data_IF_201921352482
#
_entry.id   IF_201921352482
#
_cell.length_a   1.000
_cell.length_b   1.000
_cell.length_c   1.000
_cell.angle_alpha   90.00
_cell.angle_beta   90.00
_cell.angle_gamma   90.00
#
_symmetry.space_group_name_H-M   'P 1'
#
loop_
_entity.id
_entity.type
_entity.pdbx_description
1 polymer ?
#
# COMPACT_ATOMS: atom_id res chain seq x y z
N UNK A 1 -6.55 -25.16 -3.07
CA UNK A 1 -5.87 -25.30 -1.65
C UNK A 1 -5.93 -26.41 -0.96
N UNK A 2 -4.44 -26.92 -1.00
CA UNK A 2 -3.83 -28.23 -0.10
C UNK A 2 -4.26 -26.75 1.39
N UNK A 3 -5.01 -28.12 2.55
CA UNK A 3 -4.80 -27.04 3.73
C UNK A 3 -3.84 -27.48 4.08
N UNK A 4 -3.28 -26.40 4.67
CA UNK A 4 -2.01 -26.04 5.84
C UNK A 4 -2.05 -27.40 6.37
N UNK A 5 -0.91 -28.08 6.97
CA UNK A 5 -0.97 -29.36 7.07
C UNK A 5 -1.87 -28.67 9.20
N UNK A 6 -2.28 -29.56 9.23
CA UNK A 6 -3.01 -29.10 10.75
C UNK A 6 -1.87 -29.91 11.39
N UNK A 7 -1.35 -29.24 12.66
CA UNK A 7 -0.37 -29.29 13.44
C UNK A 7 -0.91 -30.79 14.37
N UNK A 8 -2.16 -30.88 14.31
CA UNK A 8 -2.10 -32.27 15.04
C UNK A 8 -1.46 -33.73 14.20
N UNK A 9 -1.86 -33.40 12.70
CA UNK A 9 -1.39 -34.48 12.16
C UNK A 9 0.13 -34.67 11.96
N UNK A 10 1.05 -33.67 12.10
CA UNK A 10 2.26 -33.53 12.34
C UNK A 10 3.04 -34.37 13.83
N UNK A 11 1.99 -33.54 14.42
CA UNK A 11 2.14 -34.14 15.64
C UNK A 11 2.00 -35.56 16.22
N UNK A 12 0.70 -35.84 15.54
CA UNK A 12 0.43 -37.60 15.32
C UNK A 12 1.59 -38.44 14.48
N UNK A 13 2.02 -38.10 13.68
CA UNK A 13 3.30 -38.59 12.92
C UNK A 13 4.54 -38.53 13.59
N UNK A 14 4.89 -37.42 14.18
CA UNK A 14 6.19 -37.93 15.02
C UNK A 14 6.24 -38.30 16.28
N UNK A 15 4.67 -38.51 17.20
CA UNK A 15 4.51 -39.36 17.77
C UNK A 15 4.55 -40.65 18.06
N UNK A 16 4.14 -40.94 16.39
CA UNK A 16 4.11 -42.51 16.32
C UNK A 16 5.49 -42.45 15.74
N UNK A 17 6.40 -42.06 15.03
CA UNK A 17 7.88 -42.35 14.79
C UNK A 17 8.92 -42.38 15.71
N UNK A 18 8.46 -41.26 16.97
CA UNK A 18 9.22 -41.61 18.17
C UNK A 18 8.39 -42.14 19.29
N UNK A 19 7.39 -42.74 19.28
CA UNK A 19 7.35 -43.63 20.09
C UNK A 19 7.63 -45.36 20.00
N UNK A 20 8.27 -45.25 21.19
CA UNK A 20 8.74 -46.60 21.12
C UNK A 20 7.75 -47.64 21.89
N UNK A 21 7.42 -48.90 20.93
CA UNK A 21 6.44 -49.68 21.34
C UNK A 21 6.68 -50.31 22.96
N UNK A 22 5.25 -50.03 23.53
CA UNK A 22 5.25 -50.78 25.11
C UNK A 22 5.66 -49.33 25.75
N UNK A 23 6.23 -48.13 25.61
CA UNK A 23 6.68 -47.48 26.82
C UNK A 23 5.99 -46.46 27.85
N UNK A 24 5.11 -45.99 26.72
CA UNK A 24 3.71 -45.22 27.18
C UNK A 24 3.33 -45.11 28.76
N UNK A 25 3.40 -46.43 29.15
CA UNK A 25 2.99 -46.11 30.41
C UNK A 25 3.99 -45.58 31.39
N UNK A 26 5.22 -46.39 30.90
CA UNK A 26 6.69 -45.60 32.01
C UNK A 26 6.61 -44.06 31.97
N UNK A 27 6.56 -43.85 30.87
CA UNK A 27 5.95 -42.42 30.10
C UNK A 27 5.56 -41.49 30.81
N UNK A 28 4.14 -42.34 31.20
CA UNK A 28 2.89 -41.69 31.88
C UNK A 28 3.28 -41.50 33.35
N UNK A 29 4.20 -42.27 34.08
CA UNK A 29 4.71 -42.66 35.34
C UNK A 29 5.40 -41.20 35.37
N UNK A 30 6.46 -41.29 34.68
CA UNK A 30 7.52 -40.09 34.85
C UNK A 30 6.82 -38.97 34.77
N UNK A 31 6.02 -38.32 33.74
CA UNK A 31 4.97 -37.34 33.80
C UNK A 31 4.36 -36.79 35.11
N UNK A 32 3.49 -37.83 35.62
CA UNK A 32 3.11 -37.74 37.12
C UNK A 32 4.36 -37.14 37.97
N UNK A 33 5.50 -38.15 37.87
CA UNK A 33 6.62 -37.66 38.94
C UNK A 33 7.08 -36.89 38.50
N UNK A 34 6.67 -35.46 37.54
CA UNK A 34 7.31 -34.46 37.16
C UNK A 34 8.62 -34.62 36.11
N UNK A 35 8.82 -35.51 35.81
CA UNK A 35 9.60 -35.45 34.74
C UNK A 35 9.38 -35.28 33.07
N UNK A 36 9.35 -34.13 33.19
CA UNK A 36 8.62 -33.83 31.59
C UNK A 36 9.77 -34.10 30.65
N UNK A 37 9.28 -34.83 29.63
CA UNK A 37 10.60 -35.01 28.93
C UNK A 37 10.84 -33.69 27.92
N UNK A 38 12.54 -33.48 27.95
CA UNK A 38 12.84 -32.25 27.68
C UNK A 38 12.18 -31.95 26.44
N UNK A 39 11.49 -30.83 26.38
CA UNK A 39 11.04 -30.08 24.98
C UNK A 39 12.09 -29.09 24.19
N UNK A 40 12.85 -30.43 23.51
CA UNK A 40 13.58 -30.10 22.18
C UNK A 40 13.18 -29.10 21.12
N UNK A 41 13.96 -28.89 20.50
CA UNK A 41 13.15 -27.58 19.41
C UNK A 41 12.42 -28.14 18.18
N UNK A 42 13.20 -29.29 17.94
CA UNK A 42 12.17 -30.58 17.00
C UNK A 42 10.75 -31.13 17.20
N UNK A 43 10.73 -30.96 18.40
CA UNK A 43 9.20 -31.66 18.79
C UNK A 43 8.50 -30.17 19.23
N UNK A 44 8.78 -28.76 19.39
CA UNK A 44 8.49 -27.46 19.65
C UNK A 44 7.83 -27.41 18.28
N UNK A 45 9.07 -27.35 17.13
CA UNK A 45 8.42 -26.93 15.87
C UNK A 45 7.63 -28.20 15.12
N UNK A 46 7.71 -29.17 15.31
CA UNK A 46 6.50 -30.79 15.46
C UNK A 46 5.01 -29.99 15.89
N UNK A 47 5.25 -29.30 16.92
CA UNK A 47 3.63 -28.86 18.02
C UNK A 47 3.51 -27.57 17.49
N UNK A 48 4.08 -26.64 16.97
CA UNK A 48 3.43 -25.44 16.89
C UNK A 48 3.79 -25.02 15.36
N UNK A 49 3.95 -26.00 14.34
CA UNK A 49 4.05 -25.87 13.05
C UNK A 49 5.44 -24.98 13.27
N UNK A 50 5.56 -24.61 11.75
CA UNK A 50 6.48 -23.18 11.26
C UNK A 50 6.56 -22.32 11.62
N UNK A 51 7.26 -21.19 11.92
CA UNK A 51 7.01 -20.35 12.38
C UNK A 51 6.81 -19.18 10.97
N UNK A 52 5.96 -18.43 11.41
CA UNK A 52 6.33 -17.00 9.82
C UNK A 52 7.25 -16.50 9.63
N UNK A 53 8.47 -16.14 10.81
CA UNK A 53 9.52 -15.89 9.82
C UNK A 53 10.43 -16.94 9.13
N UNK A 54 9.98 -18.29 9.38
CA UNK A 54 10.78 -18.96 8.75
C UNK A 54 9.64 -19.44 7.34
N UNK A 55 8.48 -18.98 7.06
CA UNK A 55 7.75 -19.18 6.00
C UNK A 55 8.47 -18.00 5.21
N UNK A 56 8.27 -16.41 5.88
CA UNK A 56 8.57 -15.12 5.00
C UNK A 56 9.92 -15.40 4.17
N UNK A 57 10.97 -16.23 4.82
CA UNK A 57 12.20 -16.51 4.44
C UNK A 57 11.84 -17.64 3.24
N UNK A 58 11.62 -18.64 3.00
CA UNK A 58 11.06 -19.96 2.62
C UNK A 58 10.47 -19.02 0.82
N UNK A 59 9.23 -17.97 1.60
CA UNK A 59 9.25 -17.18 0.03
C UNK A 59 9.96 -16.42 -0.50
N UNK A 60 11.13 -15.56 0.22
CA UNK A 60 11.67 -15.29 -0.33
C UNK A 60 12.74 -16.18 -1.24
N UNK A 61 13.51 -17.33 -0.56
CA UNK A 61 14.26 -18.18 -1.48
C UNK A 61 13.50 -18.61 -2.63
N UNK A 62 12.21 -18.93 -2.29
CA UNK A 62 11.63 -19.08 -4.29
C UNK A 62 11.12 -18.41 -4.98
N UNK A 63 11.44 -16.85 -4.39
CA UNK A 63 11.31 -15.50 -5.44
C UNK A 63 12.89 -15.03 -5.88
N UNK A 64 13.80 -15.67 -5.10
CA UNK A 64 15.33 -15.55 -5.34
C UNK A 64 15.73 -16.85 -6.18
N UNK A 65 14.79 -17.73 -6.80
CA UNK A 65 15.26 -19.08 -7.65
C UNK A 65 15.40 -20.20 -6.74
N UNK A 66 15.80 -20.27 -5.72
CA UNK A 66 15.64 -21.20 -4.59
C UNK A 66 14.76 -21.87 -4.21
N UNK A 67 14.06 -23.32 -4.96
CA UNK A 67 13.11 -24.22 -4.25
C UNK A 67 12.96 -24.91 -3.00
N UNK A 68 12.32 -24.44 -2.28
CA UNK A 68 11.65 -25.12 -1.21
C UNK A 68 10.62 -25.51 -0.96
N UNK A 69 10.26 -26.16 -0.69
CA UNK A 69 9.06 -27.17 0.00
C UNK A 69 8.16 -26.68 1.05
N UNK A 70 7.42 -25.25 0.46
CA UNK A 70 6.65 -24.70 1.28
C UNK A 70 5.35 -25.07 1.63
N UNK A 71 4.89 -25.93 0.80
CA UNK A 71 3.51 -26.68 1.06
C UNK A 71 3.21 -27.83 1.88
N UNK A 72 5.14 -28.41 1.73
CA UNK A 72 5.00 -29.92 2.76
C UNK A 72 4.56 -30.99 1.89
N UNK A 73 4.60 -30.83 0.78
CA UNK A 73 4.17 -31.74 0.08
C UNK A 73 5.09 -32.79 -0.08
N UNK A 74 6.60 -32.53 0.05
CA UNK A 74 7.79 -33.30 -0.02
C UNK A 74 7.88 -33.55 -1.45
N UNK A 75 7.52 -32.64 -2.33
CA UNK A 75 8.45 -32.43 -3.72
C UNK A 75 9.84 -31.36 -3.47
N UNK A 76 10.40 -32.36 -3.94
CA UNK A 76 12.02 -32.18 -4.42
C UNK A 76 11.93 -30.95 -5.55
N UNK A 77 11.81 -29.97 -6.40
CA UNK A 77 12.23 -29.87 -7.48
C UNK A 77 13.19 -29.32 -7.61
N UNK A 78 14.20 -29.30 -8.75
CA UNK A 78 15.43 -28.58 -8.57
C UNK A 78 15.07 -27.28 -8.88
N UNK A 79 16.22 -26.30 -8.48
CA UNK A 79 15.83 -24.91 -8.82
C UNK A 79 15.84 -24.11 -10.27
N UNK A 80 16.43 -25.26 -11.54
CA UNK A 80 15.75 -25.05 -12.49
C UNK A 80 14.60 -24.96 -13.35
N UNK A 81 14.05 -25.83 -12.25
CA UNK A 81 12.43 -25.68 -12.57
C UNK A 81 11.44 -25.22 -11.97
N UNK A 82 11.85 -24.31 -11.18
CA UNK A 82 11.14 -23.00 -10.50
C UNK A 82 9.95 -21.79 -11.77
N UNK A 83 8.80 -21.86 -12.14
CA UNK A 83 8.49 -21.57 -12.91
C UNK A 83 8.18 -19.64 -12.32
N UNK A 84 8.02 -19.13 -13.04
CA UNK A 84 7.37 -17.77 -12.67
C UNK A 84 6.35 -17.66 -11.94
N UNK A 85 5.49 -18.57 -12.42
CA UNK A 85 3.84 -18.60 -11.52
C UNK A 85 4.42 -18.96 -9.97
N UNK A 86 5.14 -19.66 -9.71
CA UNK A 86 5.91 -21.00 -8.59
C UNK A 86 6.73 -19.31 -7.52
N UNK A 87 7.05 -18.52 -8.72
CA UNK A 87 8.02 -17.50 -7.58
C UNK A 87 6.52 -16.26 -7.38
N UNK A 88 5.48 -16.13 -8.30
CA UNK A 88 4.30 -15.04 -7.96
C UNK A 88 3.69 -15.78 -6.76
N UNK A 89 3.40 -17.03 -6.64
CA UNK A 89 2.69 -17.56 -5.57
C UNK A 89 3.44 -17.35 -4.28
N UNK A 90 4.82 -17.61 -4.80
CA UNK A 90 5.78 -16.84 -3.02
C UNK A 90 5.66 -15.33 -3.05
N UNK A 91 5.37 -14.43 -3.83
CA UNK A 91 5.10 -12.80 -3.65
C UNK A 91 3.46 -12.89 -3.24
N UNK A 92 3.15 -13.52 -3.61
CA UNK A 92 1.60 -13.59 -2.56
C UNK A 92 1.02 -14.16 -1.86
N UNK A 93 1.87 -14.91 -1.17
CA UNK A 93 2.05 -16.02 0.45
C UNK A 93 2.53 -15.00 1.05
N UNK A 94 3.99 -14.09 0.87
CA UNK A 94 4.71 -13.03 1.36
C UNK A 94 3.93 -12.25 1.95
N UNK A 95 3.42 -11.67 0.66
CA UNK A 95 2.26 -10.52 1.04
C UNK A 95 1.11 -10.55 2.10
N UNK A 96 0.62 -11.60 1.91
CA UNK A 96 -0.42 -12.76 3.17
C UNK A 96 0.02 -12.29 4.41
N UNK A 97 1.46 -12.94 4.50
CA UNK A 97 2.00 -12.56 5.56
C UNK A 97 2.18 -11.67 6.83
N UNK A 98 2.81 -10.78 5.44
CA UNK A 98 3.28 -9.01 5.93
C UNK A 98 2.03 -8.58 5.92
N UNK A 99 0.17 -8.94 6.00
CA UNK A 99 -0.47 -8.46 6.24
C UNK A 99 -0.96 -8.15 7.84
N UNK A 100 0.30 -9.17 8.66
CA UNK A 100 0.58 -9.21 10.07
C UNK A 100 1.89 -7.99 10.25
N UNK A 101 1.29 -7.18 11.24
CA UNK A 101 2.32 -5.93 11.38
C UNK A 101 3.87 -6.41 12.28
N UNK A 102 3.31 -7.67 12.65
CA UNK A 102 4.94 -8.35 13.53
C UNK A 102 5.48 -8.91 12.61
N UNK A 103 4.78 -9.45 11.51
CA UNK A 103 5.67 -10.20 10.31
C UNK A 103 6.52 -8.75 9.39
N UNK A 104 5.26 -8.10 9.16
CA UNK A 104 5.97 -6.82 8.32
C UNK A 104 7.07 -6.22 9.07
N UNK A 105 7.29 -5.75 10.23
CA UNK A 105 8.31 -5.32 10.53
C UNK A 105 9.65 -6.44 11.17
N UNK A 106 9.30 -7.51 10.96
CA UNK A 106 10.22 -8.61 10.82
C UNK A 106 11.09 -8.58 10.02
N UNK A 107 10.71 -7.77 8.50
CA UNK A 107 11.35 -7.97 7.35
C UNK A 107 12.77 -6.93 7.30
N UNK A 108 12.46 -6.04 8.68
CA UNK A 108 13.75 -5.15 8.84
C UNK A 108 14.90 -6.32 9.66
N UNK A 109 14.46 -6.81 10.79
CA UNK A 109 15.56 -7.81 11.54
C UNK A 109 16.16 -9.08 11.00
N UNK A 110 15.21 -9.14 9.77
CA UNK A 110 15.33 -10.64 8.51
C UNK A 110 16.82 -10.17 7.49
N UNK A 111 16.69 -8.69 7.28
CA UNK A 111 17.27 -8.55 6.07
C UNK A 111 16.68 -8.70 4.98
N UNK A 112 14.95 -8.37 4.80
CA UNK A 112 14.51 -8.95 3.81
C UNK A 112 14.11 -8.03 2.79
N UNK A 113 14.48 -6.37 2.94
CA UNK A 113 13.98 -5.23 2.46
C UNK A 113 14.76 -5.40 1.45
N UNK A 114 16.07 -5.41 0.80
CA UNK A 114 17.31 -5.19 0.08
C UNK A 114 16.72 -6.56 -1.12
N UNK A 115 16.64 -7.65 -0.56
CA UNK A 115 16.29 -8.73 -1.88
C UNK A 115 14.90 -8.36 -1.99
N UNK A 116 13.65 -7.97 -1.71
CA UNK A 116 12.71 -7.08 -1.79
C UNK A 116 13.09 -5.80 -2.79
N UNK A 117 13.62 -4.52 -2.45
CA UNK A 117 13.62 -3.89 -3.34
C UNK A 117 14.23 -4.03 -4.62
N UNK A 118 15.39 -4.94 -4.95
CA UNK A 118 15.86 -5.06 -6.15
C UNK A 118 14.77 -5.39 -7.53
N UNK A 119 13.58 -5.87 -6.33
CA UNK A 119 12.69 -6.53 -7.95
C UNK A 119 11.51 -5.43 -8.75
N UNK A 120 12.14 -4.40 -7.96
CA UNK A 120 11.04 -2.75 -8.19
C UNK A 120 12.13 -3.02 -9.48
N UNK A 121 12.98 -3.33 -9.65
CA UNK A 121 13.66 -2.71 -11.55
C UNK A 121 13.89 -3.85 -12.09
N UNK A 122 12.70 -5.19 -12.02
CA UNK A 122 12.80 -6.51 -12.83
C UNK A 122 12.76 -5.59 -13.91
N UNK A 123 12.98 -7.02 -14.99
CA UNK A 123 12.41 -6.56 -16.45
C UNK A 123 10.98 -7.45 -16.51
N UNK A 124 10.55 -8.08 -15.77
CA UNK A 124 9.41 -8.86 -15.52
C UNK A 124 8.24 -8.01 -14.84
N UNK A 125 7.09 -7.40 -15.45
CA UNK A 125 6.32 -6.40 -15.03
C UNK A 125 5.55 -7.37 -13.93
N UNK A 126 5.20 -8.07 -14.01
CA UNK A 126 4.58 -9.03 -13.14
C UNK A 126 5.48 -9.03 -11.40
N UNK A 127 6.39 -9.33 -11.64
CA UNK A 127 7.87 -9.16 -10.35
C UNK A 127 7.37 -7.88 -10.29
N UNK A 128 7.61 -7.17 -10.55
CA UNK A 128 7.92 -5.54 -10.40
C UNK A 128 6.72 -4.44 -9.55
N UNK A 129 4.66 -5.47 -10.31
CA UNK A 129 4.27 -5.16 -9.30
C UNK A 129 3.85 -5.64 -8.66
N UNK A 130 4.75 -6.73 -7.93
CA UNK A 130 3.98 -7.90 -6.40
C UNK A 130 5.18 -7.64 -5.51
N UNK A 131 6.31 -6.82 -6.25
CA UNK A 131 7.51 -6.13 -5.40
C UNK A 131 6.80 -4.89 -4.90
N UNK A 132 6.13 -3.96 -5.99
CA UNK A 132 5.18 -3.06 -5.02
C UNK A 132 3.98 -3.49 -3.97
N UNK A 133 3.15 -4.23 -4.48
CA UNK A 133 2.17 -5.13 -3.59
C UNK A 133 3.09 -5.18 -2.36
N UNK A 134 4.05 -5.85 -2.17
CA UNK A 134 4.41 -6.27 -0.80
C UNK A 134 4.77 -4.98 -0.31
N UNK A 135 5.74 -4.21 -0.72
CA UNK A 135 6.40 -2.98 -0.09
C UNK A 135 4.78 -2.14 0.44
N UNK A 136 3.94 -2.11 -0.31
CA UNK A 136 2.84 -1.05 -0.18
C UNK A 136 1.99 -1.91 1.29
N UNK A 137 1.47 -2.92 1.10
CA UNK A 137 1.44 -3.72 2.10
C UNK A 137 1.97 -3.50 3.74
N UNK A 138 3.54 -3.77 3.66
CA UNK A 138 4.26 -3.34 5.19
C UNK A 138 3.86 -2.19 5.51
N UNK A 139 4.33 -1.23 4.65
CA UNK A 139 4.05 0.23 5.11
C UNK A 139 2.79 1.20 5.59
N UNK A 140 2.14 0.18 5.45
CA UNK A 140 0.63 0.50 5.50
C UNK A 140 0.24 0.72 7.04
N UNK A 141 0.05 2.07 7.09
CA UNK A 141 -0.17 2.51 8.32
C UNK A 141 0.63 1.38 9.85
N UNK A 142 1.93 1.48 9.13
CA UNK A 142 2.85 1.09 10.21
C UNK A 142 4.53 2.10 10.07
N UNK A 143 4.02 2.28 11.42
CA UNK A 143 5.57 3.60 11.28
C UNK A 143 7.00 3.07 11.27
N UNK A 144 7.20 1.87 11.80
CA UNK A 144 8.14 0.66 11.61
C UNK A 144 8.64 0.75 10.92
N UNK A 145 8.07 -0.07 9.82
CA UNK A 145 8.12 -0.34 8.32
C UNK A 145 8.05 0.63 7.39
N UNK A 146 7.79 2.03 7.56
CA UNK A 146 7.66 2.85 6.84
C UNK A 146 8.87 3.51 7.02
N UNK A 147 9.52 3.28 8.02
CA UNK A 147 11.14 4.32 8.69
C UNK A 147 12.14 3.25 7.84
N UNK A 148 11.60 1.95 8.15
CA UNK A 148 12.59 0.70 7.41
C UNK A 148 12.94 0.86 6.03
N UNK A 149 11.46 0.87 5.08
CA UNK A 149 11.58 1.34 4.07
C UNK A 149 12.06 2.35 3.40
N UNK A 150 11.73 3.51 4.34
CA UNK A 150 12.43 4.80 3.63
C UNK A 150 14.12 4.95 4.50
N UNK A 151 14.61 3.99 4.91
CA UNK A 151 16.27 4.14 5.15
C UNK A 151 16.93 3.56 4.15
N UNK A 152 15.96 2.57 3.08
CA UNK A 152 16.71 2.20 1.69
C UNK A 152 16.64 3.59 0.77
N UNK A 153 15.50 4.59 0.81
CA UNK A 153 15.47 5.77 0.04
C UNK A 153 14.41 5.07 -1.48
N UNK A 154 13.93 4.05 -1.12
CA UNK A 154 12.85 3.70 -2.26
C UNK A 154 12.15 4.36 -3.07
N UNK A 155 11.66 5.52 -2.83
CA UNK A 155 10.77 6.51 -3.47
C UNK A 155 11.15 7.28 -4.85
N UNK A 156 12.79 7.34 -5.20
CA UNK A 156 12.65 7.67 -6.66
C UNK A 156 12.23 6.39 -7.32
N UNK A 157 12.43 5.11 -6.96
CA UNK A 157 12.17 4.23 -8.02
C UNK A 157 10.43 4.01 -8.15
N UNK A 158 10.09 3.71 -7.28
CA UNK A 158 8.46 3.84 -6.72
C UNK A 158 7.88 4.87 -7.63
N UNK A 159 8.17 6.23 -7.87
CA UNK A 159 7.97 7.17 -8.26
C UNK A 159 8.07 6.88 -10.23
N UNK A 160 9.33 6.56 -10.24
CA UNK A 160 9.34 6.23 -11.88
C UNK A 160 8.40 5.19 -12.15
N UNK A 161 7.92 4.15 -11.34
CA UNK A 161 7.32 2.96 -11.82
C UNK A 161 5.71 3.91 -11.87
N UNK A 162 5.17 4.82 -10.90
CA UNK A 162 3.79 5.16 -11.00
C UNK A 162 3.65 6.01 -12.12
N UNK A 163 4.77 6.73 -12.82
CA UNK A 163 4.95 7.89 -14.32
C UNK A 163 5.38 6.72 -15.33
N UNK A 164 4.89 5.74 -15.38
CA UNK A 164 6.08 4.68 -16.18
C UNK A 164 4.83 4.69 -17.38
N UNK A 165 5.55 5.00 -18.62
CA UNK A 165 4.57 4.12 -19.88
C UNK A 165 4.63 3.14 -20.31
N UNK A 166 5.53 2.45 -19.88
CA UNK A 166 5.65 1.03 -19.99
C UNK A 166 5.49 -0.20 -19.24
N UNK A 167 5.48 0.26 -17.98
CA UNK A 167 4.56 -0.58 -17.05
C UNK A 167 3.09 -0.76 -17.10
N UNK A 168 2.80 -1.84 -16.86
CA UNK A 168 1.08 -2.36 -16.59
C UNK A 168 0.33 -0.92 -15.69
N UNK A 169 -1.17 -1.49 -15.98
CA UNK A 169 -1.92 -0.37 -15.35
C UNK A 169 -2.09 -0.80 -13.89
N UNK A 170 -1.70 -2.36 -13.71
CA UNK A 170 -1.97 -3.03 -12.65
C UNK A 170 -0.57 -2.53 -11.53
N UNK A 171 0.54 -2.81 -12.24
CA UNK A 171 2.08 -2.26 -11.45
C UNK A 171 2.05 -0.80 -11.31
N UNK A 172 1.47 0.08 -11.74
CA UNK A 172 1.58 1.50 -11.50
C UNK A 172 0.56 2.04 -10.61
N UNK A 173 -0.90 0.80 -10.28
CA UNK A 173 -1.47 1.10 -9.75
C UNK A 173 -0.58 0.07 -8.13
N UNK A 174 -0.30 -0.98 -8.19
CA UNK A 174 0.30 -1.31 -7.02
C UNK A 174 1.62 0.02 -6.48
N UNK A 175 2.55 0.12 -7.89
CA UNK A 175 3.25 1.41 -7.35
C UNK A 175 3.20 2.51 -6.25
N UNK A 176 1.65 3.40 -7.26
CA UNK A 176 0.58 4.36 -6.24
C UNK A 176 0.14 3.92 -4.87
N UNK A 177 0.32 2.38 -4.86
CA UNK A 177 -0.30 1.77 -3.49
C UNK A 177 0.52 2.21 -2.64
N UNK A 178 1.84 1.76 -3.01
CA UNK A 178 3.33 1.69 -1.94
C UNK A 178 3.70 2.93 -1.78
N UNK A 179 3.39 4.21 -2.62
CA UNK A 179 4.16 5.75 -2.64
C UNK A 179 2.92 5.84 -1.77
N UNK A 180 1.74 6.08 -1.63
CA UNK A 180 0.44 6.45 -0.69
C UNK A 180 0.00 6.23 0.70
N UNK A 181 0.78 4.76 0.65
CA UNK A 181 0.87 3.87 1.89
C UNK A 181 2.22 4.20 2.68
N UNK A 182 3.33 4.73 2.16
CA UNK A 182 4.24 5.06 2.34
C UNK A 182 4.36 6.80 2.77
N UNK A 183 3.47 7.71 2.19
CA UNK A 183 3.23 8.74 2.73
C UNK A 183 2.42 9.18 3.78
N UNK A 184 0.93 8.03 3.74
CA UNK A 184 0.26 8.38 4.47
C UNK A 184 0.90 8.21 6.25
N UNK A 185 -0.13 9.24 7.50
CA UNK A 185 0.58 9.40 8.58
C UNK A 185 1.49 9.59 9.44
N UNK A 186 2.71 10.18 7.79
CA UNK A 186 4.80 10.42 8.09
C UNK A 186 4.74 11.95 7.90
N UNK A 187 5.01 12.54 8.41
CA UNK A 187 5.48 13.70 7.86
C UNK A 187 6.96 13.70 7.23
N UNK A 188 7.69 12.54 7.64
CA UNK A 188 8.92 12.56 7.18
C UNK A 188 9.52 12.03 6.02
N UNK A 189 8.33 10.80 5.29
CA UNK A 189 8.02 10.74 4.49
C UNK A 189 7.74 11.71 3.08
N UNK A 190 6.53 12.30 3.63
CA UNK A 190 5.89 13.87 2.82
C UNK A 190 7.45 14.65 2.29
N UNK A 191 8.24 14.93 3.67
CA UNK A 191 9.41 15.82 3.34
C UNK A 191 9.79 15.55 2.54
N UNK A 192 10.78 13.98 2.37
CA UNK A 192 11.80 13.45 1.70
C UNK A 192 11.14 13.70 0.41
N UNK A 193 9.60 13.25 0.14
CA UNK A 193 9.25 12.99 -1.09
C UNK A 193 9.23 14.46 -2.03
N UNK A 194 8.79 15.37 -1.15
CA UNK A 194 8.97 17.11 -1.68
C UNK A 194 10.43 17.33 -1.98
N UNK A 195 11.57 17.03 -1.19
CA UNK A 195 12.96 17.20 -1.56
C UNK A 195 13.26 16.69 -3.41
N UNK A 196 12.54 15.25 -3.43
CA UNK A 196 13.22 14.66 -4.94
C UNK A 196 12.24 14.98 -6.09
N UNK A 197 11.24 16.11 -5.65
CA UNK A 197 10.12 16.74 -6.46
C UNK A 197 8.94 15.74 -6.87
N UNK A 198 8.72 15.26 -5.90
CA UNK A 198 7.83 13.97 -6.28
C UNK A 198 6.24 14.66 -6.55
N UNK A 199 6.36 15.90 -6.45
CA UNK A 199 5.01 16.84 -6.57
C UNK A 199 5.13 16.58 -7.62
N UNK A 200 5.35 16.59 -8.64
CA UNK A 200 5.34 16.09 -10.48
C UNK A 200 5.01 14.99 -10.75
N UNK A 201 5.21 14.13 -10.19
CA UNK A 201 4.72 12.62 -10.11
C UNK A 201 2.94 12.38 -9.94
N UNK A 202 2.76 13.20 -8.75
CA UNK A 202 1.64 13.17 -8.68
C UNK A 202 0.92 14.08 -9.71
N UNK A 203 1.19 15.39 -10.17
CA UNK A 203 0.87 16.06 -10.82
C UNK A 203 0.38 15.44 -12.69
N UNK A 204 1.14 14.70 -12.87
CA UNK A 204 1.29 13.83 -13.73
C UNK A 204 -0.12 12.62 -13.99
N UNK A 205 0.34 12.06 -12.12
CA UNK A 205 -0.77 10.69 -12.35
C UNK A 205 -2.33 11.50 -12.33
N UNK A 206 -2.46 13.16 -11.66
CA UNK A 206 -4.15 13.65 -11.79
C UNK A 206 -4.49 13.38 -13.61
N UNK A 207 -3.76 13.59 -14.48
CA UNK A 207 -4.00 13.89 -15.85
C UNK A 207 -3.79 12.30 -16.30
N UNK A 208 -3.59 11.60 -15.66
CA UNK A 208 -3.54 9.87 -16.50
C UNK A 208 -4.26 9.72 -17.05
N UNK A 209 -4.57 8.78 -18.14
CA UNK A 209 -6.14 7.92 -18.54
C UNK A 209 -6.46 7.40 -17.89
N UNK A 210 -5.92 6.72 -17.01
CA UNK A 210 -6.52 5.65 -15.71
C UNK A 210 -7.45 6.64 -14.94
N UNK A 211 -8.56 6.87 -14.94
CA UNK A 211 -9.69 7.60 -13.85
C UNK A 211 -9.11 6.89 -12.30
N UNK A 212 -9.20 6.13 -12.16
CA UNK A 212 -8.80 5.24 -11.03
C UNK A 212 -7.40 5.55 -10.23
N UNK A 213 -6.30 5.95 -11.30
CA UNK A 213 -5.09 6.77 -11.21
C UNK A 213 -5.42 7.51 -10.54
N UNK A 214 -6.33 9.02 -10.84
CA UNK A 214 -6.81 10.11 -10.72
C UNK A 214 -6.86 9.99 -9.40
N UNK A 215 -8.24 9.52 -9.09
CA UNK A 215 -9.07 9.34 -7.90
C UNK A 215 -8.53 8.51 -6.91
N UNK A 216 -7.31 8.16 -6.91
CA UNK A 216 -5.99 7.67 -5.79
C UNK A 216 -5.56 8.53 -5.48
N UNK A 217 -4.81 9.61 -6.13
CA UNK A 217 -4.21 10.97 -6.53
C UNK A 217 -4.92 11.71 -5.65
N UNK A 218 -6.15 12.02 -6.00
CA UNK A 218 -6.50 13.25 -5.06
C UNK A 218 -6.72 12.79 -3.64
N UNK A 219 -7.26 11.48 -3.39
CA UNK A 219 -6.98 10.71 -2.31
C UNK A 219 -6.17 11.18 -1.12
N UNK A 220 -4.62 10.85 -2.14
CA UNK A 220 -3.34 10.92 -1.22
C UNK A 220 -3.27 11.95 -1.04
N UNK A 221 -3.69 13.48 -1.77
CA UNK A 221 -3.65 14.59 -1.80
C UNK A 221 -4.04 14.84 -0.58
N UNK A 222 -5.75 14.70 -0.34
CA UNK A 222 -6.76 14.98 1.06
C UNK A 222 -6.32 14.21 1.65
N UNK A 223 -5.00 12.83 2.48
CA UNK A 223 -4.69 12.23 2.93
C UNK A 223 -3.47 13.43 3.73
N UNK A 224 -2.43 13.71 3.00
CA UNK A 224 -1.25 14.66 3.20
C UNK A 224 -1.63 16.01 3.68
N UNK A 225 -2.86 16.76 3.11
CA UNK A 225 -3.35 18.08 3.52
C UNK A 225 -3.51 17.92 4.92
N UNK A 226 -4.32 16.91 5.64
CA UNK A 226 -5.52 16.84 6.34
C UNK A 226 -3.91 16.48 7.79
N UNK A 227 -3.26 15.49 7.23
CA UNK A 227 -1.99 14.90 8.32
C UNK A 227 -0.67 16.21 8.36
N UNK A 228 -0.73 17.21 7.62
CA UNK A 228 0.24 18.28 7.66
C UNK A 228 0.31 19.19 8.62
N UNK A 229 1.14 19.47 9.51
CA UNK A 229 2.00 20.45 10.54
C UNK A 229 1.18 21.67 9.88
N UNK A 230 2.11 21.90 8.76
CA UNK A 230 1.89 23.26 8.08
C UNK A 230 1.20 23.18 6.91
N UNK A 231 -0.29 23.42 6.48
CA UNK A 231 -1.00 22.96 5.43
C UNK A 231 -0.62 24.43 4.39
N UNK A 232 -0.02 25.37 5.09
CA UNK A 232 0.20 26.72 4.05
C UNK A 232 1.62 26.43 3.16
N UNK A 233 2.42 25.62 3.85
CA UNK A 233 3.61 25.85 3.38
C UNK A 233 3.41 24.21 2.34
N UNK A 234 3.07 23.42 2.36
CA UNK A 234 2.44 22.51 1.93
C UNK A 234 1.65 22.89 0.99
N UNK A 235 0.31 23.48 0.72
CA UNK A 235 0.35 24.41 -0.50
C UNK A 235 0.92 24.89 -1.80
N UNK A 236 2.03 25.75 -0.68
CA UNK A 236 2.83 26.34 -1.60
C UNK A 236 3.31 25.34 -2.60
N UNK A 237 4.05 24.05 -1.93
CA UNK A 237 4.90 23.41 -2.46
C UNK A 237 3.70 22.63 -4.10
N UNK A 238 2.56 22.29 -3.09
CA UNK A 238 2.05 22.03 -4.66
C UNK A 238 1.58 22.94 -5.54
N UNK A 239 1.53 24.31 -5.48
CA UNK A 239 1.30 24.97 -6.45
C UNK A 239 2.58 25.51 -7.46
N UNK A 240 3.88 25.41 -6.65
CA UNK A 240 5.05 25.79 -7.28
C UNK A 240 5.04 24.50 -8.52
N UNK A 241 4.87 23.03 -8.04
CA UNK A 241 5.00 21.63 -8.83
C UNK A 241 3.65 21.62 -9.65
N UNK A 242 2.38 22.74 -9.59
CA UNK A 242 1.04 23.27 -10.50
C UNK A 242 0.19 21.80 -10.11
N UNK A 243 0.26 20.78 -9.04
CA UNK A 243 -0.39 19.76 -8.51
C UNK A 243 -1.52 20.89 -8.22
N UNK A 244 -1.67 21.39 -7.08
CA UNK A 244 -3.30 22.10 -6.64
C UNK A 244 -3.57 22.73 -8.14
N UNK A 245 -2.90 23.81 -9.32
CA UNK A 245 -3.72 24.22 -9.84
C UNK A 245 -4.20 23.06 -10.66
N UNK A 246 -3.58 21.93 -11.41
CA UNK A 246 -3.95 20.62 -12.20
C UNK A 246 -5.09 19.94 -11.63
N UNK A 247 -5.11 19.75 -10.36
CA UNK A 247 -6.39 19.43 -9.35
C UNK A 247 -7.60 19.90 -9.31
N UNK A 248 -7.55 21.16 -9.56
CA UNK A 248 -8.74 22.50 -9.19
C UNK A 248 -9.19 22.24 -10.58
N UNK A 249 -8.17 23.00 -11.99
CA UNK A 249 -8.51 22.53 -12.91
C UNK A 249 -9.46 21.34 -13.58
N UNK A 250 -8.92 20.07 -13.37
CA UNK A 250 -9.62 18.54 -13.85
C UNK A 250 -10.56 18.27 -13.02
N UNK A 251 -11.46 19.65 -11.99
CA UNK A 251 -12.65 19.19 -11.27
C UNK A 251 -13.74 20.06 -12.20
N UNK A 252 -13.36 20.69 -13.09
CA UNK A 252 -14.66 21.63 -14.34
C UNK A 252 -14.89 20.80 -15.68
N UNK A 253 -15.49 20.36 -16.05
CA UNK A 253 -15.97 19.77 -17.42
C UNK A 253 -15.08 20.33 -18.42
N UNK A 254 -15.29 21.94 -18.47
CA UNK A 254 -14.44 22.84 -18.91
C UNK A 254 -12.94 23.12 -19.20
N UNK A 255 -12.47 22.42 -18.13
CA UNK A 255 -11.17 22.61 -18.00
C UNK A 255 -10.06 21.16 -17.91
N UNK A 256 -11.36 19.78 -17.64
CA UNK A 256 -10.58 19.11 -17.63
C UNK A 256 -10.00 18.16 -18.71
N UNK A 257 -8.57 17.60 -18.45
CA UNK A 257 -8.47 16.93 -19.29
C UNK A 257 -9.25 15.88 -19.95
N UNK A 258 -9.18 15.73 -21.27
CA UNK A 258 -10.43 14.89 -21.66
C UNK A 258 -9.65 13.40 -21.50
N UNK A 259 -10.68 12.61 -21.02
CA UNK A 259 -10.94 11.01 -20.39
C UNK A 259 -11.19 9.67 -21.70
N UNK A 260 -10.57 8.95 -21.44
CA UNK A 260 -10.73 7.78 -22.41
C UNK A 260 -9.77 7.71 -23.63
N UNK A 261 -10.03 6.25 -24.28
CA UNK A 261 -9.11 5.77 -25.33
C UNK A 261 -9.30 6.65 -26.67
N UNK A 262 -10.35 7.47 -26.44
CA UNK A 262 -10.99 8.13 -27.89
C UNK A 262 -10.50 9.38 -28.03
N UNK A 263 -10.09 10.05 -26.58
CA UNK A 263 -10.27 11.72 -26.12
C UNK A 263 -11.49 12.04 -26.36
N UNK A 264 -12.70 11.23 -25.79
CA UNK A 264 -14.20 12.26 -25.59
C UNK A 264 -14.03 12.38 -23.95
N UNK A 265 -14.77 14.06 -24.08
CA UNK A 265 -14.86 14.80 -22.71
C UNK A 265 -16.09 13.83 -22.12
N UNK A 266 -15.69 12.91 -21.50
CA UNK A 266 -15.89 11.77 -20.46
C UNK A 266 -16.94 12.57 -19.50
N UNK A 267 -18.24 12.29 -19.03
CA UNK A 267 -18.24 13.32 -17.82
C UNK A 267 -17.20 12.94 -16.46
N UNK A 268 -17.00 14.09 -15.77
CA UNK A 268 -15.85 13.89 -14.64
C UNK A 268 -16.14 12.51 -13.90
N UNK A 269 -15.48 11.76 -13.69
CA UNK A 269 -15.47 10.50 -12.69
C UNK A 269 -15.73 10.74 -11.47
N UNK A 270 -17.19 10.37 -11.02
CA UNK A 270 -17.41 10.96 -10.24
C UNK A 270 -16.77 10.76 -8.52
N UNK A 271 -15.84 9.70 -8.59
CA UNK A 271 -14.70 9.08 -7.53
C UNK A 271 -13.86 10.31 -7.30
N UNK A 272 -13.39 10.23 -8.77
CA UNK A 272 -12.19 11.45 -8.80
C UNK A 272 -12.93 12.70 -8.14
N UNK A 273 -13.99 12.93 -8.42
CA UNK A 273 -14.51 14.40 -8.62
C UNK A 273 -15.07 14.95 -6.77
N UNK A 274 -15.46 13.58 -6.13
CA UNK A 274 -15.60 13.63 -4.92
C UNK A 274 -14.33 13.81 -4.17
N UNK A 275 -13.42 13.01 -4.13
CA UNK A 275 -11.87 13.11 -3.54
C UNK A 275 -11.23 14.24 -3.61
N UNK A 276 -11.51 15.14 -5.20
CA UNK A 276 -10.94 16.37 -5.27
C UNK A 276 -11.22 17.17 -4.29
N UNK A 277 -12.96 17.34 -4.51
CA UNK A 277 -13.52 18.39 -3.43
C UNK A 277 -13.46 18.09 -1.93
N UNK A 278 -13.21 16.52 -1.80
CA UNK A 278 -12.81 16.05 -0.16
C UNK A 278 -11.21 17.02 -0.02
N UNK A 279 -10.91 17.04 -0.95
CA UNK A 279 -9.43 17.96 -0.64
C UNK A 279 -9.53 18.95 -0.28
N UNK A 280 -10.19 19.67 -1.68
CA UNK A 280 -10.56 20.98 -0.89
C UNK A 280 -11.17 22.02 0.20
N UNK A 281 -12.18 20.83 0.30
CA UNK A 281 -12.77 20.86 1.83
C UNK A 281 -11.71 20.79 3.02
N UNK A 282 -10.94 20.03 3.42
CA UNK A 282 -9.71 19.75 4.24
C UNK A 282 -9.60 20.83 4.09
N UNK A 283 -8.60 21.31 2.62
CA UNK A 283 -7.56 22.21 2.76
C UNK A 283 -8.42 23.91 3.34
N UNK A 284 -9.68 24.37 2.91
CA UNK A 284 -9.94 25.44 3.36
C UNK A 284 -10.09 25.61 4.77
N UNK A 285 -10.30 24.05 5.71
CA UNK A 285 -10.66 23.86 6.74
C UNK A 285 -9.27 24.08 7.67
N UNK A 286 -8.34 23.49 6.99
CA UNK A 286 -6.96 23.32 7.74
C UNK A 286 -5.84 24.70 7.72
N UNK A 287 -6.76 25.81 6.73
CA UNK A 287 -5.74 26.65 6.27
C UNK A 287 -6.62 28.01 6.70
N UNK A 288 -7.76 27.63 7.78
CA UNK A 288 -8.54 28.94 7.80
C UNK A 288 -8.10 29.83 8.88
N UNK A 289 -8.47 30.75 8.51
CA UNK A 289 -7.20 32.01 9.37
C UNK A 289 -5.72 32.22 9.07
N UNK A 290 -5.55 31.68 8.28
CA UNK A 290 -3.85 31.76 8.10
C UNK A 290 -4.03 32.48 6.59
N UNK A 291 -2.93 33.28 6.34
CA UNK A 291 -2.66 34.03 4.92
C UNK A 291 -2.56 33.28 3.90
N UNK A 292 -2.40 31.96 3.85
CA UNK A 292 -1.71 30.55 3.22
C UNK A 292 -2.76 29.71 2.66
N UNK A 293 -4.20 29.95 2.43
CA UNK A 293 -4.75 29.22 2.23
C UNK A 293 -5.07 29.40 0.57
N UNK A 294 -6.42 29.31 -0.10
CA UNK A 294 -6.40 28.87 -1.62
C UNK A 294 -6.40 30.57 -1.78
N UNK A 295 -6.37 31.15 -3.11
CA UNK A 295 -6.17 32.57 -4.09
C UNK A 295 -7.30 32.73 -4.03
N UNK A 296 -7.98 33.93 -4.44
CA UNK A 296 -9.05 34.16 -4.75
C UNK A 296 -9.62 33.64 -6.18
N UNK A 297 -8.30 33.56 -7.03
CA UNK A 297 -8.69 32.97 -8.26
C UNK A 297 -8.62 31.10 -8.38
N UNK A 298 -7.89 30.82 -7.18
CA UNK A 298 -8.84 29.38 -6.81
C UNK A 298 -9.75 29.18 -6.55
N UNK A 299 -10.18 29.94 -5.57
CA UNK A 299 -11.96 29.83 -4.78
C UNK A 299 -12.94 30.21 -6.11
N UNK A 300 -12.46 30.84 -6.85
CA UNK A 300 -13.69 31.54 -8.06
C UNK A 300 -13.72 30.08 -9.11
N UNK A 301 -12.48 29.66 -8.94
CA UNK A 301 -12.56 28.38 -10.04
C UNK A 301 -13.47 26.98 -8.96
N UNK A 302 -12.97 26.80 -7.83
CA UNK A 302 -13.50 26.05 -6.81
C UNK A 302 -14.68 26.14 -6.62
N UNK A 303 -15.39 27.22 -6.59
CA UNK A 303 -16.98 27.49 -6.31
C UNK A 303 -18.01 27.28 -7.85
N UNK A 304 -17.32 27.42 -8.71
CA UNK A 304 -17.60 26.36 -10.33
C UNK A 304 -17.95 25.08 -10.50
N UNK A 305 -17.04 24.92 -9.83
CA UNK A 305 -16.76 22.93 -9.65
C UNK A 305 -17.82 22.62 -8.77
N UNK A 306 -17.86 23.38 -7.99
CA UNK A 306 -18.98 23.06 -6.83
C UNK A 306 -20.02 23.24 -6.96
N UNK A 307 -20.48 24.46 -8.09
CA UNK A 307 -21.52 24.51 -8.69
C UNK A 307 -21.86 23.80 -10.14
N UNK A 308 -21.24 22.86 -10.57
CA UNK A 308 -21.36 21.86 -11.57
C UNK A 308 -21.67 20.81 -10.65
N UNK A 309 -20.70 20.42 -9.60
CA UNK A 309 -21.21 19.11 -9.21
C UNK A 309 -22.81 19.05 -8.32
N UNK A 310 -23.36 20.21 -7.84
CA UNK A 310 -24.56 20.65 -7.24
C UNK A 310 -25.51 20.79 -8.40
N UNK A 311 -25.38 21.00 -9.83
CA UNK A 311 -26.19 20.94 -11.08
C UNK A 311 -26.86 19.20 -11.41
N UNK A 312 -25.38 18.24 -10.68
CA UNK A 312 -25.86 16.89 -10.89
C UNK A 312 -26.86 16.34 -10.22
N UNK A 313 -28.41 16.08 -10.73
CA UNK A 313 -29.25 15.88 -9.28
C UNK A 313 -29.08 14.86 -8.46
N UNK A 314 -28.29 13.69 -8.94
CA UNK A 314 -27.75 12.76 -8.06
C UNK A 314 -26.67 12.95 -6.83
N UNK A 315 -26.22 13.90 -7.05
CA UNK A 315 -24.80 14.19 -5.73
C UNK A 315 -25.50 15.60 -4.67
N UNK A 316 -24.53 14.76 -3.92
CA UNK A 316 -24.83 15.60 -2.70
C UNK A 316 -23.41 15.79 -1.73
N UNK A 317 -23.70 16.47 -0.54
CA UNK A 317 -22.51 16.74 0.17
C UNK A 317 -22.18 15.09 0.72
N UNK A 318 -23.07 14.23 0.90
CA UNK A 318 -22.55 13.26 1.74
C UNK A 318 -21.75 12.27 1.09
N UNK A 319 -21.68 12.62 -0.77
CA UNK A 319 -20.86 12.08 -1.43
C UNK A 319 -19.15 12.12 -1.14
N UNK A 320 -19.16 13.26 -0.81
CA UNK A 320 -17.65 14.16 -0.41
C UNK A 320 -17.23 13.30 1.46
N UNK A 321 -18.42 13.06 1.74
CA UNK A 321 -18.01 12.04 3.22
C UNK A 321 -18.32 13.57 4.31
N UNK A 322 -18.87 14.88 4.15
CA UNK A 322 -18.99 15.94 4.60
C UNK A 322 -20.33 16.27 5.53
N UNK A 323 -20.51 17.18 6.87
CA UNK A 323 -21.79 16.62 7.57
C UNK A 323 -22.36 18.45 6.37
N UNK A 324 -23.88 18.48 6.79
CA UNK A 324 -24.33 19.73 5.73
C UNK A 324 -23.76 21.21 6.16
N UNK A 325 -23.39 21.12 7.68
CA UNK A 325 -22.92 22.86 8.29
C UNK A 325 -21.20 22.67 7.59
N UNK A 326 -20.75 21.68 7.41
CA UNK A 326 -19.51 21.74 7.58
C UNK A 326 -19.26 22.16 5.76
N UNK A 327 -20.07 21.78 5.06
CA UNK A 327 -19.99 22.12 3.62
C UNK A 327 -20.66 23.49 3.24
N UNK A 328 -21.52 23.58 4.67
CA UNK A 328 -21.99 25.26 4.51
C UNK A 328 -21.02 26.50 4.56
N UNK A 329 -20.31 25.89 5.76
CA UNK A 329 -18.99 26.20 5.85
C UNK A 329 -18.24 26.76 4.94
N UNK A 330 -17.88 25.65 4.25
CA UNK A 330 -16.76 25.54 3.32
C UNK A 330 -17.21 26.40 2.27
N UNK A 331 -18.59 26.73 1.22
CA UNK A 331 -19.17 27.43 0.82
C UNK A 331 -18.84 29.01 1.01
N UNK A 332 -19.02 29.19 2.27
CA UNK A 332 -18.92 30.67 2.59
C UNK A 332 -17.41 30.91 2.47
N UNK A 333 -16.66 30.11 3.44
CA UNK A 333 -15.25 30.56 2.98
C UNK A 333 -14.76 30.76 1.19
N UNK A 334 -15.20 30.15 0.56
CA UNK A 334 -14.81 30.52 -0.26
C UNK A 334 -14.93 31.45 -1.30
N UNK A 335 -16.40 32.38 -0.69
CA UNK A 335 -17.05 33.54 -1.06
C UNK A 335 -16.37 34.75 -0.41
N UNK A 336 -15.61 34.61 0.72
CA UNK A 336 -15.08 35.39 1.67
C UNK A 336 -13.09 35.73 0.82
#
# INVERSE_FOLDING_TARGET
MPRAQDPSQSLLRWGIENAQPGTLRQTAEDIKAGKRPDLNPEILKAMMGQSDAEKMRECMLVIEGHWVDRDGSGEVKNSADITPEDRYRAWEDLEMLIQDLDNANDLQNMGLWDPILKHLTSDDDETVMYACWVCGTAVQNNPKSQKAFLDHDPLPTISSIVSSSSASSETRAKALYALSSALKHWDAAVQRFSELGGWQTLTQTLQDPSLKMRAKTAFLLSQIVTQSPDPSSLLSSLRTASTLPTLIDSLSPSTAVPTGATGEQQAIDRDFRDKGLRFLVNTVERTKGTDGGLSREEKDKVQNAVAEAEQDGEWSHDDVGVAADEWAAFKEELKA
#
